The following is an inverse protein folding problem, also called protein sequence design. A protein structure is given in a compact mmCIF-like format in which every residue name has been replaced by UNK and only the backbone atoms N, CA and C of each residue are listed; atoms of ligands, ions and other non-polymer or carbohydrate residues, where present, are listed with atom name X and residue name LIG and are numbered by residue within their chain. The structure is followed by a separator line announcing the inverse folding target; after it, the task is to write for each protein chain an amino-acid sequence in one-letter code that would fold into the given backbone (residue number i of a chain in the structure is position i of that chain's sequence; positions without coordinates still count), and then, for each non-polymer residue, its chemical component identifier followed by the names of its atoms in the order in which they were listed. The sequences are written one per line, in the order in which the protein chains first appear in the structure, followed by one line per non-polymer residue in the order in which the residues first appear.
data_IF_468275236473
#
_entry.id   IF_468275236473
#
_cell.length_a   1.000
_cell.length_b   1.000
_cell.length_c   1.000
_cell.angle_alpha   90.00
_cell.angle_beta   90.00
_cell.angle_gamma   90.00
#
_symmetry.space_group_name_H-M   'P 1'
#
loop_
_entity.id
_entity.type
_entity.pdbx_description
1 polymer ?
#
# COMPACT_ATOMS: atom_id res chain seq x y z
N UNK A 1 -10.22 12.31 -17.90
CA UNK A 1 -10.04 11.03 -17.55
C UNK A 1 -9.04 11.73 -16.40
N UNK A 2 -9.01 10.95 -15.00
CA UNK A 2 -8.27 10.97 -14.11
C UNK A 2 -7.27 9.79 -13.90
N UNK A 3 -5.62 10.20 -13.65
CA UNK A 3 -5.34 9.00 -13.37
C UNK A 3 -5.35 8.01 -12.29
N UNK A 4 -4.78 6.85 -11.99
CA UNK A 4 -4.91 5.83 -11.11
C UNK A 4 -4.08 5.79 -10.16
N UNK A 5 -3.99 6.94 -9.15
CA UNK A 5 -3.28 7.01 -7.77
C UNK A 5 -3.53 7.18 -6.64
N UNK A 6 -3.71 6.29 -5.79
CA UNK A 6 -4.14 6.27 -4.70
C UNK A 6 -3.09 5.99 -3.67
N UNK A 7 -3.48 7.20 -2.28
CA UNK A 7 -2.44 7.30 -1.31
C UNK A 7 -3.51 7.45 0.07
N UNK A 8 -2.77 6.97 1.22
CA UNK A 8 -3.74 6.89 2.69
C UNK A 8 -2.45 6.94 3.56
N UNK A 9 -2.97 7.75 4.38
CA UNK A 9 -2.25 7.93 6.03
C UNK A 9 -2.59 6.95 7.24
N UNK A 10 -1.44 5.98 7.07
CA UNK A 10 -1.53 5.53 8.79
C UNK A 10 -1.85 6.05 9.89
N UNK A 11 -2.97 6.31 10.41
CA UNK A 11 -2.88 6.46 11.89
C UNK A 11 -2.18 5.53 12.87
N UNK A 12 -0.74 5.83 13.82
CA UNK A 12 -0.19 5.12 14.54
C UNK A 12 0.46 6.15 15.57
N UNK A 13 -0.61 5.42 16.52
CA UNK A 13 -0.41 6.53 17.47
C UNK A 13 0.91 6.48 18.39
N UNK A 14 1.72 5.16 18.50
CA UNK A 14 2.52 4.86 19.35
C UNK A 14 3.75 5.51 18.64
N UNK A 15 4.63 6.52 18.86
CA UNK A 15 5.85 7.16 18.31
C UNK A 15 6.84 5.95 18.21
N UNK A 16 7.22 4.53 18.69
CA UNK A 16 7.89 3.36 18.05
C UNK A 16 7.73 2.63 17.22
N UNK A 17 6.00 2.76 17.00
CA UNK A 17 5.70 1.91 15.84
C UNK A 17 5.44 3.04 14.67
N UNK A 18 5.56 3.87 14.83
CA UNK A 18 5.25 4.91 13.71
C UNK A 18 6.83 5.41 13.36
N UNK A 19 7.64 5.34 14.07
CA UNK A 19 8.99 5.29 13.26
C UNK A 19 9.21 4.53 12.55
N UNK A 20 8.97 3.21 12.49
CA UNK A 20 9.17 1.90 11.97
C UNK A 20 8.36 1.69 10.87
N UNK A 21 7.02 2.02 10.80
CA UNK A 21 5.95 2.02 9.98
C UNK A 21 6.45 1.45 8.80
N UNK A 22 6.97 2.36 7.88
CA UNK A 22 7.23 2.34 6.66
C UNK A 22 8.12 0.98 6.10
N UNK A 23 8.89 0.52 7.37
CA UNK A 23 9.84 -0.54 7.12
C UNK A 23 8.89 -1.93 7.16
N UNK A 24 8.10 -1.70 8.12
CA UNK A 24 6.95 -2.98 8.43
C UNK A 24 6.14 -3.11 7.16
N UNK A 25 5.43 -1.90 7.05
CA UNK A 25 4.53 -1.97 6.05
C UNK A 25 5.25 -2.49 4.64
N UNK A 26 5.99 -1.76 4.19
CA UNK A 26 6.88 -2.66 3.01
C UNK A 26 7.10 -4.12 2.86
N UNK A 27 7.84 -4.39 4.46
CA UNK A 27 8.11 -6.18 4.35
C UNK A 27 6.79 -7.15 4.45
N UNK A 28 5.71 -6.71 5.12
CA UNK A 28 4.74 -7.29 5.63
C UNK A 28 3.94 -7.47 3.90
N UNK A 29 4.24 -6.13 3.06
CA UNK A 29 3.36 -6.19 1.79
C UNK A 29 3.98 -7.19 0.93
N UNK A 30 5.35 -7.11 1.34
CA UNK A 30 6.27 -7.91 0.30
C UNK A 30 5.79 -9.55 0.38
N UNK A 31 5.54 -9.80 1.52
CA UNK A 31 5.12 -11.35 2.01
C UNK A 31 3.78 -11.62 1.60
N UNK A 32 3.08 -10.51 1.27
CA UNK A 32 1.51 -10.74 0.54
C UNK A 32 2.01 -10.84 -1.10
N UNK A 33 3.29 -10.79 -1.62
CA UNK A 33 2.91 -10.28 -2.67
C UNK A 33 2.82 -8.86 -3.53
N UNK A 34 2.88 -7.95 -2.71
CA UNK A 34 2.42 -6.84 -2.99
C UNK A 34 3.70 -5.53 -3.09
N UNK A 35 4.05 -5.46 -4.01
CA UNK A 35 4.76 -3.76 -4.06
C UNK A 35 4.33 -2.51 -4.07
N UNK A 36 4.23 -2.27 -2.42
CA UNK A 36 3.32 -0.81 -1.94
C UNK A 36 4.33 -0.14 -1.58
N UNK A 37 4.85 1.40 -1.80
CA UNK A 37 5.67 2.31 -1.49
C UNK A 37 5.26 3.12 -0.41
N UNK A 38 5.27 3.02 0.76
CA UNK A 38 5.17 3.30 2.19
C UNK A 38 6.44 5.12 2.11
N UNK A 39 6.06 6.11 2.39
CA UNK A 39 6.98 6.99 2.78
C UNK A 39 6.45 7.58 4.25
N UNK A 40 7.19 7.85 5.01
CA UNK A 40 6.82 7.52 6.65
C UNK A 40 5.91 7.10 6.56
N UNK A 41 4.77 7.75 7.04
CA UNK A 41 3.23 6.86 7.40
C UNK A 41 2.35 6.95 6.28
N UNK A 42 2.88 7.73 5.05
CA UNK A 42 1.71 7.89 3.91
C UNK A 42 2.16 6.42 2.89
N UNK A 43 1.18 5.59 2.65
CA UNK A 43 1.30 4.73 1.53
C UNK A 43 0.68 5.03 0.55
N UNK A 44 1.18 4.93 -0.84
CA UNK A 44 1.10 5.03 -2.07
C UNK A 44 1.09 4.16 -3.04
N UNK A 45 0.28 4.04 -3.74
CA UNK A 45 -0.06 2.68 -5.20
C UNK A 45 -0.55 3.10 -6.11
N UNK A 46 0.09 2.81 -7.40
CA UNK A 46 -0.35 3.49 -8.68
C UNK A 46 -0.18 1.84 -9.49
N UNK A 47 -2.08 1.46 -9.68
CA UNK A 47 -1.96 0.18 -10.47
C UNK A 47 -1.57 0.64 -12.17
N UNK A 48 -0.30 -0.41 -12.84
CA UNK A 48 -0.43 -0.42 -13.82
C UNK A 48 -1.58 -0.13 -14.61
N UNK A 49 -1.55 0.66 -15.94
CA UNK A 49 -2.91 1.07 -16.75
C UNK A 49 -3.17 0.22 -17.59
N UNK A 50 -2.54 -1.34 -17.74
CA UNK A 50 -2.79 -2.36 -18.30
C UNK A 50 -3.45 -3.29 -17.61
N UNK A 51 -3.68 -2.95 -16.71
CA UNK A 51 -4.51 -3.85 -15.20
C UNK A 51 -5.93 -3.95 -15.93
N UNK A 52 -6.40 -5.18 -15.64
CA UNK A 52 -7.93 -5.13 -16.03
C UNK A 52 -8.96 -4.99 -14.64
N UNK A 53 -10.03 -5.27 -14.71
CA UNK A 53 -10.87 -5.07 -13.70
C UNK A 53 -10.51 -6.08 -12.87
N UNK A 54 -10.48 -7.42 -13.20
CA UNK A 54 -10.33 -8.30 -12.39
C UNK A 54 -9.00 -8.34 -11.73
N UNK A 55 -7.86 -7.87 -11.93
CA UNK A 55 -6.41 -7.77 -11.78
C UNK A 55 -6.16 -6.86 -10.45
N UNK A 56 -7.25 -5.66 -10.62
CA UNK A 56 -7.95 -4.44 -9.79
C UNK A 56 -7.92 -5.52 -8.33
N UNK A 57 -9.02 -5.85 -8.82
CA UNK A 57 -10.30 -6.27 -7.68
C UNK A 57 -8.95 -7.78 -6.77
N UNK A 58 -8.10 -8.19 -7.23
CA UNK A 58 -6.85 -8.93 -6.90
C UNK A 58 -5.84 -8.37 -6.09
N UNK A 59 -5.91 -6.83 -6.69
CA UNK A 59 -4.68 -5.89 -5.98
C UNK A 59 -5.31 -5.47 -4.56
N UNK A 60 -6.66 -5.06 -4.83
CA UNK A 60 -7.33 -4.49 -4.12
C UNK A 60 -7.80 -5.33 -2.57
N UNK A 61 -7.94 -6.70 -2.62
CA UNK A 61 -8.58 -7.43 -2.23
C UNK A 61 -6.94 -7.89 -1.16
N UNK A 62 -5.83 -8.42 -1.88
CA UNK A 62 -4.58 -8.41 -0.99
C UNK A 62 -4.65 -7.09 -0.36
N UNK A 63 -4.33 -5.97 -0.71
CA UNK A 63 -3.68 -4.71 0.00
C UNK A 63 -4.60 -4.29 1.56
N UNK A 64 -5.41 -5.05 1.30
CA UNK A 64 -6.73 -5.14 2.70
C UNK A 64 -5.90 -5.99 3.90
N UNK A 65 -5.34 -7.21 3.64
CA UNK A 65 -4.38 -7.69 4.20
C UNK A 65 -3.07 -7.52 4.81
N UNK A 66 -2.76 -6.61 4.69
CA UNK A 66 -1.60 -5.78 5.09
C UNK A 66 -1.91 -5.25 6.20
#
# INVERSE_FOLDING_TARGET
QRGMIWAFDAVVDDPSAAATFSRRFFSTALEHELLLRPIGRTVYLMPPYVMDDDEIDGLAARTHTV
#
